data_IF_860173205155
#
_entry.id   IF_860173205155
#
_cell.length_a   1.000
_cell.length_b   1.000
_cell.length_c   1.000
_cell.angle_alpha   90.00
_cell.angle_beta   90.00
_cell.angle_gamma   90.00
#
_symmetry.space_group_name_H-M   'P 1'
#
loop_
_entity.id
_entity.type
_entity.pdbx_description
1 polymer ?
#
# COMPACT_ATOMS: atom_id res chain seq x y z
N UNK A 1 -51.95 -7.59 -10.35
CA UNK A 1 -52.52 -6.54 -11.14
C UNK A 1 -51.36 -5.16 -10.60
N UNK A 2 -50.17 -5.13 -11.27
CA UNK A 2 -49.48 -4.35 -10.85
C UNK A 2 -49.87 -2.73 -11.55
N UNK A 3 -50.60 -2.29 -10.61
CA UNK A 3 -50.53 -0.78 -11.01
C UNK A 3 -49.66 0.04 -10.95
N UNK A 4 -49.40 0.54 -12.49
CA UNK A 4 -48.55 1.45 -12.53
C UNK A 4 -49.00 2.74 -11.98
N UNK A 5 -48.12 2.96 -11.07
CA UNK A 5 -48.39 4.07 -9.88
C UNK A 5 -47.36 5.37 -10.52
N UNK A 6 -46.69 5.06 -11.89
CA UNK A 6 -45.79 6.30 -12.35
C UNK A 6 -46.66 7.40 -13.32
N UNK A 7 -46.23 8.35 -12.43
CA UNK A 7 -46.74 9.56 -13.85
C UNK A 7 -46.09 10.37 -14.87
N UNK A 8 -46.91 9.89 -15.89
CA UNK A 8 -45.96 10.06 -17.20
C UNK A 8 -44.92 9.53 -17.71
N UNK A 9 -44.69 7.92 -17.17
CA UNK A 9 -44.17 7.07 -17.27
C UNK A 9 -42.42 7.53 -16.99
N UNK A 10 -42.68 8.14 -15.47
CA UNK A 10 -40.93 8.47 -14.99
C UNK A 10 -41.12 7.33 -13.64
N UNK A 11 -39.69 7.04 -14.25
CA UNK A 11 -39.26 5.52 -12.99
C UNK A 11 -39.79 5.87 -11.69
N UNK A 12 -40.86 5.22 -11.20
CA UNK A 12 -40.66 5.08 -10.04
C UNK A 12 -39.68 5.04 -8.94
N UNK A 13 -40.03 5.46 -7.43
CA UNK A 13 -38.91 4.72 -6.35
C UNK A 13 -36.84 5.65 -6.98
N UNK A 14 -37.41 6.46 -7.33
CA UNK A 14 -35.85 7.23 -7.87
C UNK A 14 -35.55 6.59 -8.88
N UNK A 15 -36.12 5.28 -9.69
CA UNK A 15 -35.16 4.64 -11.29
C UNK A 15 -34.25 3.82 -10.11
N UNK A 16 -34.07 3.77 -8.81
CA UNK A 16 -33.30 2.57 -8.28
C UNK A 16 -33.50 1.42 -7.05
N UNK A 17 -34.77 1.56 -7.34
CA UNK A 17 -35.66 0.54 -6.63
C UNK A 17 -37.07 -0.06 -7.55
N UNK A 18 -37.51 -1.53 -7.06
CA UNK A 18 -38.82 -1.76 -7.84
C UNK A 18 -39.45 -2.07 -6.45
N UNK A 19 -41.08 -1.49 -7.02
CA UNK A 19 -41.88 -2.03 -5.85
C UNK A 19 -42.12 -3.29 -4.89
N UNK A 20 -41.88 -4.95 -6.04
CA UNK A 20 -41.98 -5.67 -5.60
C UNK A 20 -39.96 -6.23 -4.52
N UNK A 21 -39.09 -5.57 -4.76
CA UNK A 21 -38.24 -5.44 -3.91
C UNK A 21 -38.45 -4.96 -2.82
N UNK A 22 -39.20 -3.55 -3.13
CA UNK A 22 -39.33 -2.97 -1.67
C UNK A 22 -39.88 -3.41 -0.60
N UNK A 23 -41.14 -3.94 -0.97
CA UNK A 23 -42.38 -4.98 -0.20
C UNK A 23 -41.49 -5.94 0.78
N UNK A 24 -40.86 -6.48 0.66
CA UNK A 24 -39.95 -7.83 1.08
C UNK A 24 -39.21 -6.55 2.78
N UNK A 25 -39.57 -7.66 3.22
CA UNK A 25 -39.08 -6.91 4.75
C UNK A 25 -37.57 -7.04 4.90
N UNK A 26 -37.17 -7.37 4.46
CA UNK A 26 -35.59 -7.67 4.42
C UNK A 26 -34.98 -8.26 5.89
N UNK A 27 -33.99 -7.78 6.27
CA UNK A 27 -33.07 -7.63 7.53
C UNK A 27 -33.57 -7.16 8.55
N UNK A 28 -33.80 -7.15 10.00
CA UNK A 28 -34.02 -6.31 10.60
C UNK A 28 -32.53 -5.58 11.04
N UNK A 29 -32.47 -4.15 11.99
CA UNK A 29 -31.36 -3.42 12.03
C UNK A 29 -30.36 -4.34 12.69
N UNK A 30 -30.53 -5.15 14.01
CA UNK A 30 -29.93 -5.68 14.33
C UNK A 30 -29.36 -6.53 13.49
N UNK A 31 -29.68 -7.68 12.72
CA UNK A 31 -29.14 -8.22 12.13
C UNK A 31 -28.32 -7.99 11.01
N UNK A 32 -28.71 -6.75 10.48
CA UNK A 32 -27.71 -5.71 9.79
C UNK A 32 -26.62 -5.70 10.17
N UNK A 33 -26.68 -4.84 11.66
CA UNK A 33 -25.46 -4.32 11.80
C UNK A 33 -24.80 -5.52 12.62
N UNK A 34 -24.88 -6.89 12.62
CA UNK A 34 -24.00 -7.70 13.22
C UNK A 34 -23.17 -8.40 12.03
N UNK A 35 -24.17 -8.36 10.95
CA UNK A 35 -23.43 -8.54 9.57
C UNK A 35 -22.51 -7.34 9.10
N UNK A 36 -22.90 -5.86 9.02
CA UNK A 36 -21.95 -5.21 8.97
C UNK A 36 -20.77 -5.28 9.66
N UNK A 37 -20.80 -5.86 10.92
CA UNK A 37 -19.39 -5.60 12.32
C UNK A 37 -18.54 -7.25 11.59
N UNK A 38 -19.19 -8.14 11.29
CA UNK A 38 -18.46 -9.00 10.54
C UNK A 38 -17.44 -9.01 9.22
N UNK A 39 -18.47 -8.15 8.64
CA UNK A 39 -17.46 -7.28 7.36
C UNK A 39 -16.58 -6.84 7.44
N UNK A 40 -16.47 -5.07 8.74
CA UNK A 40 -15.59 -4.51 8.76
C UNK A 40 -14.41 -5.37 9.41
N UNK A 41 -14.72 -6.82 10.20
CA UNK A 41 -13.74 -7.13 10.74
C UNK A 41 -12.62 -7.60 10.06
N UNK A 42 -13.36 -8.60 8.65
CA UNK A 42 -12.71 -9.10 7.68
C UNK A 42 -11.88 -8.66 6.89
N UNK A 43 -12.70 -7.53 6.63
CA UNK A 43 -11.48 -6.19 5.92
C UNK A 43 -10.61 -5.79 6.64
N UNK A 44 -10.99 -5.26 7.79
CA UNK A 44 -9.67 -4.65 8.82
C UNK A 44 -8.81 -5.79 9.28
N UNK A 45 -8.98 -7.11 9.09
CA UNK A 45 -7.55 -8.03 9.28
C UNK A 45 -7.01 -8.78 7.89
N UNK A 46 -7.85 -8.23 6.62
CA UNK A 46 -6.94 -8.17 5.32
C UNK A 46 -6.16 -7.19 5.08
N UNK A 47 -6.77 -5.81 5.78
CA UNK A 47 -5.68 -4.99 5.87
C UNK A 47 -4.36 -4.96 6.24
N UNK A 48 -4.66 -5.42 7.86
CA UNK A 48 -3.34 -5.78 8.54
C UNK A 48 -2.26 -6.91 7.82
N UNK A 49 -3.14 -8.20 7.11
CA UNK A 49 -2.53 -9.08 6.67
C UNK A 49 -1.70 -8.51 5.29
N UNK A 50 -2.23 -7.60 4.75
CA UNK A 50 -1.79 -7.29 3.56
C UNK A 50 -0.58 -6.02 3.80
N UNK A 51 -0.74 -5.47 4.79
CA UNK A 51 -0.01 -4.39 4.80
C UNK A 51 1.45 -4.82 5.51
N UNK A 52 1.46 -6.00 6.67
CA UNK A 52 2.34 -6.36 7.03
C UNK A 52 3.28 -7.55 6.51
N UNK A 53 3.29 -7.72 5.31
CA UNK A 53 3.53 -8.51 4.18
C UNK A 53 4.47 -8.08 3.56
N UNK A 54 4.20 -6.27 3.03
CA UNK A 54 4.90 -5.65 2.13
C UNK A 54 6.43 -5.76 2.60
N UNK A 55 6.63 -5.98 3.20
CA UNK A 55 8.74 -5.28 3.19
C UNK A 55 8.98 -7.32 3.27
N UNK A 56 7.85 -7.90 3.86
CA UNK A 56 8.83 -9.44 3.62
C UNK A 56 8.62 -10.28 2.46
N UNK A 57 7.58 -9.43 1.55
CA UNK A 57 7.37 -9.93 -0.02
C UNK A 57 8.47 -9.91 -1.16
N UNK A 58 8.94 -10.62 -1.36
CA UNK A 58 10.33 -10.57 -2.57
C UNK A 58 9.73 -9.83 -3.57
N UNK A 59 8.31 -10.32 -4.43
CA UNK A 59 7.76 -10.45 -5.84
C UNK A 59 7.31 -8.51 -5.49
N UNK A 60 8.17 -7.67 -6.73
CA UNK A 60 7.51 -6.38 -6.82
C UNK A 60 6.04 -6.56 -7.07
N UNK A 61 5.60 -7.09 -7.80
CA UNK A 61 4.23 -6.76 -8.29
C UNK A 61 3.13 -7.07 -7.22
N UNK A 62 3.35 -8.39 -6.27
CA UNK A 62 2.81 -8.21 -5.06
C UNK A 62 2.75 -7.01 -4.18
N UNK A 63 4.20 -6.52 -3.64
CA UNK A 63 4.30 -5.30 -2.64
C UNK A 63 3.50 -4.29 -3.43
N UNK A 64 3.27 -4.09 -4.93
CA UNK A 64 2.46 -2.82 -5.08
C UNK A 64 0.85 -3.26 -5.34
N UNK A 65 0.55 -4.90 -5.15
CA UNK A 65 -1.06 -4.57 -4.64
C UNK A 65 -1.08 -5.04 -3.61
N UNK A 66 -0.25 -5.52 -2.71
CA UNK A 66 -0.81 -5.28 -1.22
C UNK A 66 -1.18 -4.08 -0.86
N UNK A 67 0.20 -2.99 -1.60
CA UNK A 67 -0.40 -1.30 -0.85
C UNK A 67 -1.67 -1.40 -1.18
N UNK A 68 -2.39 -1.43 -2.93
CA UNK A 68 -3.07 -0.80 -3.47
C UNK A 68 -4.89 -1.76 -2.42
N UNK A 69 -4.23 -2.96 -2.08
CA UNK A 69 -5.27 -3.88 -1.56
C UNK A 69 -5.60 -3.66 -0.27
N UNK A 70 -4.56 -3.03 0.59
CA UNK A 70 -4.89 -2.47 1.76
C UNK A 70 -5.84 -1.32 2.05
N UNK A 71 -5.29 -0.42 0.80
CA UNK A 71 -5.72 0.52 0.91
C UNK A 71 -7.12 0.45 0.33
N UNK A 72 -7.91 -0.33 -0.42
CA UNK A 72 -9.20 -0.52 -0.69
C UNK A 72 -10.02 -0.78 0.96
N UNK A 73 -9.27 -2.14 1.38
CA UNK A 73 -10.08 -2.36 2.90
C UNK A 73 -10.10 -1.34 3.81
N UNK A 74 -8.95 -0.24 3.51
CA UNK A 74 -9.36 0.78 4.46
C UNK A 74 -10.26 1.91 4.25
N UNK A 75 -10.76 2.07 3.08
CA UNK A 75 -11.74 2.39 2.66
C UNK A 75 -12.87 1.75 3.31
N UNK A 76 -13.08 0.34 3.03
CA UNK A 76 -14.18 0.12 2.92
C UNK A 76 -14.16 -0.20 4.60
N UNK A 77 -13.29 -0.27 5.54
CA UNK A 77 -13.79 -0.80 6.72
C UNK A 77 -14.15 0.86 7.38
N UNK A 78 -13.25 2.72 6.86
CA UNK A 78 -13.92 3.45 6.47
C UNK A 78 -15.55 3.72 7.09
N UNK A 79 -16.41 3.39 5.57
CA UNK A 79 -17.37 3.23 5.11
C UNK A 79 -18.38 2.19 5.96
N UNK A 80 -17.69 0.86 6.76
CA UNK A 80 -18.74 0.34 7.76
C UNK A 80 -18.59 0.99 9.37
N UNK A 81 -17.43 1.68 9.67
CA UNK A 81 -17.22 2.21 10.62
C UNK A 81 -18.48 3.27 10.72
N UNK A 82 -18.36 3.83 9.81
CA UNK A 82 -19.23 5.33 9.71
C UNK A 82 -20.74 4.93 9.68
N UNK A 83 -21.26 3.77 8.88
CA UNK A 83 -22.35 3.30 8.56
C UNK A 83 -23.31 2.73 9.60
N UNK A 84 -22.30 1.69 10.50
CA UNK A 84 -22.68 1.08 12.05
C UNK A 84 -22.81 2.39 12.75
N UNK A 85 -21.96 3.06 13.07
CA UNK A 85 -22.27 4.33 13.69
C UNK A 85 -23.51 5.35 13.40
N UNK A 86 -23.98 4.70 12.07
CA UNK A 86 -25.37 5.91 11.76
C UNK A 86 -26.92 4.91 12.48
N UNK A 87 -26.43 3.83 12.39
CA UNK A 87 -27.54 2.82 13.00
C UNK A 87 -27.67 3.43 14.76
N UNK A 88 -28.90 2.52 15.06
CA UNK A 88 -28.98 2.82 16.06
C UNK A 88 -28.57 1.73 16.92
N UNK A 89 -27.94 1.19 17.08
CA UNK A 89 -27.06 0.13 17.64
C UNK A 89 -25.47 0.95 17.73
N UNK A 90 -25.36 1.44 18.81
CA UNK A 90 -24.06 1.93 19.00
C UNK A 90 -22.53 1.27 18.54
N UNK A 91 -21.70 2.12 17.35
CA UNK A 91 -20.60 1.60 17.11
C UNK A 91 -19.53 0.75 18.20
N UNK A 92 -20.04 1.12 19.44
CA UNK A 92 -19.07 0.30 20.73
C UNK A 92 -18.61 -1.46 19.78
N UNK A 93 -17.14 -1.69 20.04
CA UNK A 93 -17.32 -3.27 20.69
C UNK A 93 -16.80 -3.39 18.97
N UNK A 94 -16.49 -2.44 17.98
CA UNK A 94 -16.35 -2.30 16.15
C UNK A 94 -14.48 -2.97 16.54
N UNK A 95 -14.12 -2.12 17.38
CA UNK A 95 -12.60 -3.12 17.87
C UNK A 95 -12.43 -5.19 18.56
N UNK A 96 -13.54 -4.87 18.96
CA UNK A 96 -13.67 -6.37 19.27
C UNK A 96 -13.63 -7.34 18.13
N UNK A 97 -13.36 -8.48 18.52
CA UNK A 97 -13.57 -10.17 17.52
C UNK A 97 -14.84 -10.60 17.77
N UNK A 98 -15.45 -10.28 16.48
CA UNK A 98 -16.86 -10.81 16.32
C UNK A 98 -17.34 -11.97 16.58
N UNK A 99 -16.59 -13.05 16.40
CA UNK A 99 -16.27 -14.55 16.15
C UNK A 99 -15.01 -14.69 15.76
N UNK A 100 -14.83 -15.89 17.15
CA UNK A 100 -13.35 -16.62 17.10
C UNK A 100 -12.84 -17.39 16.00
N UNK A 101 -13.60 -17.84 15.25
CA UNK A 101 -13.14 -18.42 13.71
C UNK A 101 -13.10 -17.55 12.85
N UNK A 102 -12.98 -16.47 12.50
CA UNK A 102 -12.97 -15.17 12.52
C UNK A 102 -11.10 -14.99 12.55
N UNK A 103 -11.22 -15.47 13.74
CA UNK A 103 -9.89 -14.85 14.53
C UNK A 103 -8.99 -15.54 13.69
N UNK A 104 -9.15 -16.91 14.64
CA UNK A 104 -8.70 -18.08 14.05
C UNK A 104 -7.97 -17.92 12.34
N UNK A 105 -9.06 -17.79 11.27
CA UNK A 105 -8.70 -17.70 10.19
C UNK A 105 -7.73 -16.50 10.07
N UNK A 106 -7.64 -15.42 10.26
CA UNK A 106 -7.21 -14.55 10.02
C UNK A 106 -5.84 -14.60 10.47
N UNK A 107 -5.42 -14.92 12.03
CA UNK A 107 -4.13 -15.65 12.40
C UNK A 107 -3.42 -16.83 11.71
N UNK A 108 -4.11 -17.85 10.85
CA UNK A 108 -3.56 -18.72 10.17
C UNK A 108 -2.97 -17.88 9.19
N UNK A 109 -3.52 -17.17 8.54
CA UNK A 109 -3.47 -16.50 6.82
C UNK A 109 -2.53 -15.27 7.53
N UNK A 110 -1.97 -14.64 8.37
CA UNK A 110 -0.74 -13.85 8.40
C UNK A 110 0.19 -14.43 8.71
N UNK A 111 0.24 -15.88 9.52
CA UNK A 111 1.42 -16.68 9.67
C UNK A 111 1.80 -18.03 8.27
N UNK A 112 1.20 -17.47 7.32
CA UNK A 112 0.72 -18.21 6.18
C UNK A 112 2.85 -18.23 5.94
N UNK A 113 3.20 -19.84 5.56
CA UNK A 113 4.69 -19.20 5.83
C UNK A 113 5.27 -19.15 4.26
N UNK A 114 4.27 -19.05 3.40
CA UNK A 114 4.82 -18.91 2.10
C UNK A 114 3.92 -17.54 1.33
N UNK A 115 4.24 -17.10 0.53
CA UNK A 115 4.02 -16.24 -0.71
C UNK A 115 2.86 -17.03 -1.17
N UNK A 116 2.76 -18.39 -1.69
CA UNK A 116 1.73 -19.18 -2.56
C UNK A 116 0.22 -19.08 -1.30
N UNK A 117 0.23 -19.96 -0.22
CA UNK A 117 -0.25 -19.92 1.49
C UNK A 117 -0.81 -18.31 1.45
N UNK A 118 -0.34 -17.75 1.46
CA UNK A 118 -0.74 -16.14 1.66
C UNK A 118 -1.66 -15.82 0.67
N UNK A 119 -1.42 -16.27 -0.29
CA UNK A 119 -2.29 -15.84 -1.66
C UNK A 119 -4.02 -16.37 -1.53
N UNK A 120 -3.29 -17.92 -1.43
CA UNK A 120 -4.51 -19.02 -1.31
C UNK A 120 -5.32 -18.43 0.01
N UNK A 121 -5.20 -18.27 1.06
CA UNK A 121 -5.74 -17.66 1.98
C UNK A 121 -6.69 -16.30 1.96
N UNK A 122 -6.06 -15.56 1.54
CA UNK A 122 -6.05 -14.22 1.04
C UNK A 122 -7.51 -14.56 0.16
N UNK A 123 -6.75 -14.98 -1.21
CA UNK A 123 -8.00 -14.52 -2.62
C UNK A 123 -8.47 -15.40 -2.80
N UNK A 124 -8.16 -16.97 -2.40
CA UNK A 124 -9.55 -18.12 -2.85
C UNK A 124 -10.11 -18.40 -1.38
N UNK A 125 -9.73 -18.31 -0.47
CA UNK A 125 -10.31 -18.53 0.46
C UNK A 125 -11.38 -17.11 1.33
N UNK A 126 -10.53 -16.26 2.10
CA UNK A 126 -11.06 -15.02 2.22
C UNK A 126 -12.04 -14.01 1.83
N UNK A 127 -11.46 -13.51 0.51
CA UNK A 127 -12.18 -12.90 -0.13
C UNK A 127 -13.54 -13.52 -1.21
N UNK A 128 -13.10 -14.68 -0.95
CA UNK A 128 -14.76 -15.29 -2.23
C UNK A 128 -15.63 -15.38 -0.81
N UNK A 129 -15.08 -15.75 0.18
CA UNK A 129 -16.25 -15.99 1.08
C UNK A 129 -16.54 -14.34 1.37
N UNK A 130 -16.34 -13.60 1.72
CA UNK A 130 -16.53 -11.89 1.92
C UNK A 130 -17.37 -11.70 0.82
N UNK A 131 -17.09 -11.95 -0.58
CA UNK A 131 -18.02 -11.84 -1.43
C UNK A 131 -19.32 -12.29 -1.65
N UNK A 132 -19.18 -13.54 -1.15
CA UNK A 132 -20.54 -14.65 -1.33
C UNK A 132 -21.56 -14.00 -0.14
N UNK A 133 -20.89 -13.43 0.89
CA UNK A 133 -21.57 -13.25 2.04
C UNK A 133 -22.03 -11.75 2.04
N UNK A 134 -21.38 -10.62 1.25
CA UNK A 134 -21.98 -9.28 0.33
C UNK A 134 -23.08 -9.60 -0.33
N UNK A 135 -23.03 -10.69 -1.24
CA UNK A 135 -24.09 -10.59 -2.52
C UNK A 135 -24.97 -11.14 -1.82
N UNK A 136 -25.18 -12.34 -1.02
CA UNK A 136 -26.06 -12.57 0.26
C UNK A 136 -26.44 -11.58 1.25
N UNK A 137 -25.92 -10.74 1.05
CA UNK A 137 -26.91 -9.34 2.16
C UNK A 137 -27.81 -8.52 1.42
N UNK A 138 -26.81 -8.42 0.33
CA UNK A 138 -28.06 -8.20 -0.95
C UNK A 138 -29.04 -8.78 -1.51
N UNK A 139 -29.33 -9.67 -1.18
CA UNK A 139 -30.31 -10.49 -1.93
C UNK A 139 -31.05 -10.76 -0.65
N UNK A 140 -30.92 -10.22 0.36
CA UNK A 140 -31.62 -11.06 1.84
C UNK A 140 -32.04 -9.46 2.10
N UNK A 141 -31.91 -8.69 2.09
CA UNK A 141 -32.32 -6.99 2.45
C UNK A 141 -32.68 -6.22 1.89
N UNK A 142 -33.84 -5.10 2.71
CA UNK A 142 -34.55 -4.54 1.89
C UNK A 142 -33.61 -3.22 1.25
N UNK A 143 -33.66 -3.22 -0.18
CA UNK A 143 -32.95 -2.10 -0.78
C UNK A 143 -33.18 -0.94 -0.65
N UNK A 144 -34.56 -0.55 -0.57
CA UNK A 144 -35.01 1.29 -0.01
C UNK A 144 -34.81 1.54 1.09
N UNK A 145 -35.22 0.01 2.59
CA UNK A 145 -35.14 0.82 3.43
C UNK A 145 -33.39 0.73 4.34
N UNK A 146 -32.68 -0.25 3.71
CA UNK A 146 -31.48 -0.12 3.82
C UNK A 146 -30.43 0.36 3.00
N UNK A 147 -30.90 1.08 2.10
CA UNK A 147 -29.90 1.75 0.61
C UNK A 147 -28.69 2.01 1.15
N UNK A 148 -28.70 2.41 2.34
CA UNK A 148 -26.87 3.38 2.66
C UNK A 148 -26.09 2.23 2.43
N UNK A 149 -26.60 0.96 3.01
CA UNK A 149 -26.07 -0.53 3.55
C UNK A 149 -25.39 -1.17 2.05
N UNK A 150 -26.51 -0.93 1.60
CA UNK A 150 -26.71 -1.68 -0.22
C UNK A 150 -25.33 -1.07 -0.98
N UNK A 151 -25.54 0.45 -0.75
CA UNK A 151 -24.51 0.94 -1.52
C UNK A 151 -23.23 0.69 -1.11
N UNK A 152 -22.85 0.66 0.03
CA UNK A 152 -21.54 0.56 0.31
C UNK A 152 -21.10 -0.84 0.01
N UNK A 153 -21.87 -1.74 0.34
CA UNK A 153 -22.09 -3.24 -0.27
C UNK A 153 -21.34 -3.45 -2.21
N UNK A 154 -21.57 -2.75 -2.62
CA UNK A 154 -22.15 -2.78 -3.98
C UNK A 154 -20.77 -2.46 -4.58
N UNK A 155 -19.80 -0.94 -3.75
CA UNK A 155 -18.66 -0.62 -4.06
C UNK A 155 -17.71 -1.30 -3.81
N UNK A 156 -18.26 -1.93 -2.75
CA UNK A 156 -16.99 -3.36 -1.93
C UNK A 156 -16.91 -4.74 -2.89
N UNK A 157 -17.95 -4.93 -3.61
CA UNK A 157 -18.25 -6.05 -4.46
C UNK A 157 -17.19 -5.72 -5.56
N UNK A 158 -16.91 -4.80 -6.30
CA UNK A 158 -16.40 -4.20 -7.53
C UNK A 158 -14.98 -4.24 -7.17
N UNK A 159 -14.25 -3.88 -6.13
CA UNK A 159 -13.20 -3.81 -6.05
C UNK A 159 -12.39 -5.20 -5.22
N UNK A 160 -13.34 -5.83 -4.20
CA UNK A 160 -12.95 -7.41 -4.15
C UNK A 160 -13.30 -8.43 -5.61
N UNK A 161 -14.00 -7.95 -6.18
CA UNK A 161 -13.79 -8.70 -7.62
C UNK A 161 -12.71 -8.65 -8.44
N UNK A 162 -12.24 -7.35 -8.29
CA UNK A 162 -10.89 -7.04 -9.15
C UNK A 162 -9.58 -7.55 -7.92
N UNK A 163 -9.54 -7.50 -6.51
CA UNK A 163 -8.62 -7.92 -5.83
C UNK A 163 -9.13 -9.70 -5.91
N UNK A 164 -9.45 -10.68 -6.09
CA UNK A 164 -10.31 -12.09 -6.56
C UNK A 164 -9.47 -11.95 -8.03
N UNK A 165 -9.67 -11.35 -8.93
CA UNK A 165 -9.06 -11.73 -10.28
C UNK A 165 -7.60 -11.61 -10.31
N UNK A 166 -7.22 -10.67 -9.54
CA UNK A 166 -5.80 -10.48 -9.48
C UNK A 166 -4.78 -11.83 -9.13
N UNK A 167 -5.81 -11.86 -7.63
CA UNK A 167 -4.78 -12.98 -6.68
C UNK A 167 -5.02 -14.36 -7.31
N UNK A 168 -6.24 -14.86 -8.26
CA UNK A 168 -6.43 -15.87 -9.33
C UNK A 168 -5.08 -15.81 -10.07
N UNK A 169 -5.53 -15.17 -10.75
CA UNK A 169 -4.12 -14.60 -11.91
C UNK A 169 -2.34 -15.19 -11.14
N UNK A 170 -2.21 -14.08 -10.06
CA UNK A 170 -1.15 -14.73 -9.32
C UNK A 170 -0.66 -16.23 -8.86
N UNK A 171 -1.86 -16.33 -8.56
CA UNK A 171 -1.84 -18.39 -8.22
C UNK A 171 -1.39 -19.28 -9.18
N UNK A 172 -1.94 -18.74 -10.53
CA UNK A 172 -1.85 -19.93 -11.63
C UNK A 172 -0.40 -19.65 -12.03
N UNK A 173 0.44 -18.20 -11.92
CA UNK A 173 1.63 -17.74 -12.61
C UNK A 173 2.74 -18.91 -11.61
N UNK A 174 2.02 -18.68 -10.09
CA UNK A 174 3.24 -19.27 -9.55
C UNK A 174 2.84 -20.38 -9.15
N UNK A 175 1.65 -21.17 -9.64
CA UNK A 175 1.80 -22.81 -9.02
C UNK A 175 2.53 -23.48 -10.83
N UNK A 176 2.38 -22.80 -11.76
CA UNK A 176 3.10 -22.84 -12.62
C UNK A 176 4.74 -23.35 -12.46
N UNK A 177 5.20 -23.01 -11.70
CA UNK A 177 6.40 -22.85 -11.33
C UNK A 177 6.87 -23.82 -10.04
N UNK A 178 6.15 -24.12 -9.51
CA UNK A 178 6.00 -24.92 -8.44
C UNK A 178 4.79 -25.82 -8.21
N UNK A 179 5.29 -27.17 -8.68
CA UNK A 179 3.89 -28.05 -9.04
C UNK A 179 3.46 -29.30 -7.84
N UNK A 180 4.58 -28.94 -6.66
CA UNK A 180 4.65 -29.94 -5.61
C UNK A 180 3.78 -29.30 -4.30
N UNK A 181 3.11 -28.56 -4.20
CA UNK A 181 2.61 -28.43 -2.96
C UNK A 181 1.24 -28.01 -2.92
N UNK A 182 0.34 -28.95 -2.40
CA UNK A 182 -0.73 -29.05 -2.13
C UNK A 182 -0.98 -29.39 -0.36
N UNK A 183 -0.70 -28.21 0.25
CA UNK A 183 -1.67 -27.87 1.69
C UNK A 183 -3.07 -28.39 1.63
N UNK A 184 -3.56 -29.17 1.45
CA UNK A 184 -5.12 -29.33 1.37
C UNK A 184 -5.52 -29.08 2.99
N UNK A 185 -5.09 -29.65 3.98
CA UNK A 185 -4.97 -29.96 5.27
C UNK A 185 -5.16 -28.45 6.07
N UNK A 186 -4.41 -27.56 5.25
CA UNK A 186 -4.40 -25.93 5.99
C UNK A 186 -5.48 -25.30 5.20
N UNK A 187 -6.25 -25.58 4.01
CA UNK A 187 -6.75 -25.18 3.23
C UNK A 187 -8.19 -25.99 4.00
N UNK A 188 -8.40 -26.72 4.28
CA UNK A 188 -9.59 -27.54 4.94
C UNK A 188 -9.80 -27.05 6.24
N UNK A 189 -8.83 -26.47 7.28
CA UNK A 189 -8.96 -25.54 8.02
C UNK A 189 -9.29 -24.37 8.16
N UNK A 190 -8.60 -24.00 7.25
CA UNK A 190 -9.43 -22.26 6.61
C UNK A 190 -10.96 -22.33 6.26
N UNK A 191 -11.81 -23.41 5.89
CA UNK A 191 -12.51 -23.28 5.15
C UNK A 191 -13.57 -24.28 6.37
N UNK A 192 -12.80 -25.09 7.20
CA UNK A 192 -13.82 -25.41 8.53
C UNK A 192 -14.08 -24.07 9.54
N UNK A 193 -13.00 -23.06 9.55
CA UNK A 193 -13.22 -21.43 10.02
C UNK A 193 -14.64 -21.15 9.59
N UNK A 194 -14.62 -20.82 8.43
CA UNK A 194 -15.47 -19.99 7.71
C UNK A 194 -17.02 -20.74 7.84
N UNK A 195 -17.01 -22.32 7.72
CA UNK A 195 -18.59 -22.92 7.54
C UNK A 195 -18.81 -22.77 8.83
N UNK A 196 -18.26 -22.64 10.09
CA UNK A 196 -18.62 -22.00 11.58
C UNK A 196 -18.93 -20.69 12.08
N UNK A 197 -18.63 -19.40 10.91
CA UNK A 197 -19.04 -17.88 11.13
C UNK A 197 -20.86 -17.99 11.84
N UNK A 198 -21.38 -17.99 12.50
CA UNK A 198 -22.63 -17.88 13.01
C UNK A 198 -23.63 -17.05 12.04
N UNK A 199 -22.76 -15.89 12.27
CA UNK A 199 -23.91 -14.49 11.90
C UNK A 199 -23.78 -14.40 10.16
N UNK A 200 -23.04 -15.20 9.83
CA UNK A 200 -23.38 -14.97 7.94
C UNK A 200 -23.17 -15.86 7.89
N UNK A 201 -23.73 -17.63 8.42
CA UNK A 201 -24.33 -18.77 7.54
C UNK A 201 -25.11 -19.43 7.54
N UNK A 202 -26.30 -17.88 8.36
CA UNK A 202 -27.41 -18.83 9.02
C UNK A 202 -27.57 -19.98 9.60
N UNK A 203 -26.64 -20.77 9.85
CA UNK A 203 -26.58 -22.17 10.29
C UNK A 203 -26.75 -21.85 11.96
N UNK A 204 -27.35 -22.09 13.07
CA UNK A 204 -27.25 -22.25 14.14
C UNK A 204 -26.25 -23.30 14.45
N UNK A 205 -24.67 -22.59 14.33
CA UNK A 205 -24.01 -24.02 14.72
C UNK A 205 -24.03 -24.01 16.38
N UNK A 206 -24.66 -25.26 16.44
CA UNK A 206 -25.17 -25.88 18.16
C UNK A 206 -23.90 -26.71 18.63
N UNK A 207 -22.27 -26.84 17.70
CA UNK A 207 -21.16 -27.19 18.13
C UNK A 207 -20.07 -26.38 18.46
N UNK A 208 -19.83 -25.90 19.61
CA UNK A 208 -18.48 -25.11 18.98
C UNK A 208 -17.58 -26.49 19.23
N UNK A 209 -16.94 -26.75 18.08
CA UNK A 209 -15.65 -27.06 16.97
C UNK A 209 -14.42 -26.47 17.62
N UNK A 210 -13.79 -27.29 18.68
CA UNK A 210 -12.61 -26.79 18.40
C UNK A 210 -11.47 -27.25 17.26
N UNK A 211 -10.86 -26.21 16.66
CA UNK A 211 -10.25 -25.87 15.44
C UNK A 211 -8.74 -26.12 16.13
N UNK A 212 -8.23 -27.03 15.60
CA UNK A 212 -6.72 -27.20 16.10
C UNK A 212 -5.60 -26.38 14.87
N UNK A 213 -5.13 -24.70 15.80
CA UNK A 213 -4.22 -24.04 14.89
C UNK A 213 -2.97 -24.66 14.24
N UNK A 214 -2.90 -24.37 13.03
CA UNK A 214 -1.48 -25.15 12.29
C UNK A 214 -0.51 -24.20 12.08
N UNK A 215 -0.79 -23.07 11.42
CA UNK A 215 0.79 -21.81 11.41
C UNK A 215 0.73 -20.89 12.60
N UNK A 216 -0.36 -21.03 13.09
CA UNK A 216 -0.84 -19.88 14.43
C UNK A 216 -1.02 -20.28 15.61
N UNK A 217 -0.41 -21.29 15.93
CA UNK A 217 -0.03 -21.96 17.41
C UNK A 217 0.91 -20.96 18.42
N UNK A 218 1.35 -20.17 17.56
CA UNK A 218 2.43 -19.30 18.71
C UNK A 218 2.17 -18.01 17.78
N UNK A 219 1.91 -16.96 18.03
CA UNK A 219 1.16 -15.35 18.16
C UNK A 219 2.23 -15.24 16.83
N UNK A 220 1.94 -14.71 15.76
CA UNK A 220 2.67 -13.95 14.35
C UNK A 220 3.35 -13.06 14.68
N UNK A 221 4.96 -12.74 14.32
CA UNK A 221 6.07 -12.13 14.78
C UNK A 221 6.03 -10.89 13.64
N UNK A 222 5.48 -10.17 14.00
CA UNK A 222 5.94 -9.13 12.54
C UNK A 222 7.46 -9.01 11.86
N UNK A 223 7.89 -9.19 10.13
CA UNK A 223 8.92 -9.43 10.34
C UNK A 223 9.07 -7.74 8.97
N UNK A 224 9.72 -6.60 9.71
CA UNK A 224 9.97 -5.55 8.64
C UNK A 224 11.29 -5.77 8.26
N UNK A 225 11.76 -6.50 8.15
CA UNK A 225 13.10 -6.37 6.92
C UNK A 225 12.73 -7.01 5.32
N UNK A 226 12.74 -5.66 4.90
CA UNK A 226 12.81 -5.74 2.99
C UNK A 226 13.42 -6.66 2.78
N UNK A 227 12.22 -7.86 1.63
CA UNK A 227 12.97 -8.38 0.78
C UNK A 227 12.81 -8.08 -0.72
N UNK A 228 13.52 -8.18 -1.85
CA UNK A 228 13.18 -8.01 -3.09
C UNK A 228 13.48 -9.05 -4.12
N UNK A 229 12.95 -9.20 -4.96
CA UNK A 229 13.33 -10.20 -6.36
C UNK A 229 14.52 -10.30 -7.11
N UNK A 230 14.83 -10.97 -7.73
CA UNK A 230 16.36 -10.36 -8.34
C UNK A 230 16.79 -9.15 -9.09
N UNK A 231 15.43 -8.55 -9.79
CA UNK A 231 15.43 -7.52 -10.72
C UNK A 231 16.65 -6.05 -9.64
N UNK A 232 16.39 -6.54 -7.89
CA UNK A 232 17.16 -5.06 -7.47
C UNK A 232 18.54 -6.06 -6.72
N UNK A 233 19.74 -6.23 -7.56
CA UNK A 233 20.30 -7.16 -7.09
C UNK A 233 21.22 -6.84 -5.85
N UNK A 234 21.86 -5.14 -6.11
CA UNK A 234 22.76 -4.68 -4.79
C UNK A 234 21.60 -3.46 -4.23
N UNK A 235 21.26 -3.97 -3.02
CA UNK A 235 20.19 -3.39 -2.18
C UNK A 235 21.11 -2.35 -1.23
N UNK A 236 22.05 -2.74 -1.50
CA UNK A 236 23.06 -1.45 -0.45
C UNK A 236 24.19 -0.57 -1.56
N UNK A 237 23.23 -0.45 -2.50
CA UNK A 237 24.00 0.19 -4.01
C UNK A 237 23.37 1.50 -3.91
N UNK A 238 24.64 2.66 -3.48
CA UNK A 238 24.79 4.15 -3.34
C UNK A 238 25.79 5.06 -4.05
N UNK A 239 25.98 4.46 -5.69
CA UNK A 239 26.66 4.70 -6.45
C UNK A 239 26.26 6.08 -7.56
N UNK A 240 24.98 6.47 -7.77
CA UNK A 240 24.87 7.32 -7.85
C UNK A 240 23.70 8.25 -6.74
N UNK A 241 24.02 9.42 -7.51
CA UNK A 241 23.08 10.51 -6.80
C UNK A 241 22.57 11.27 -7.34
N UNK A 242 20.98 10.58 -7.28
CA UNK A 242 20.36 11.50 -8.16
C UNK A 242 20.27 13.26 -7.87
N UNK A 243 19.36 13.52 -6.99
CA UNK A 243 19.86 14.58 -6.53
C UNK A 243 21.21 15.53 -6.64
N UNK A 244 22.29 15.15 -6.79
CA UNK A 244 23.15 16.25 -7.09
C UNK A 244 23.00 16.49 -8.82
N UNK A 245 22.91 15.17 -9.73
CA UNK A 245 22.75 15.11 -10.70
C UNK A 245 21.45 16.18 -11.19
N UNK A 246 20.66 15.98 -10.42
CA UNK A 246 18.99 16.73 -10.83
C UNK A 246 19.43 18.42 -10.51
N UNK A 247 20.05 18.60 -9.32
CA UNK A 247 20.12 20.33 -9.01
C UNK A 247 20.98 20.92 -9.55
N UNK A 248 22.21 19.76 -10.36
CA UNK A 248 23.21 20.66 -11.59
C UNK A 248 22.55 21.57 -12.89
N UNK A 249 22.36 22.69 -12.99
CA UNK A 249 22.06 23.43 -14.08
C UNK A 249 22.92 23.24 -15.44
N UNK A 250 24.09 22.47 -15.24
CA UNK A 250 24.55 22.04 -16.56
C UNK A 250 24.25 21.03 -16.93
N UNK A 251 23.48 20.23 -16.83
CA UNK A 251 22.42 19.09 -17.21
C UNK A 251 21.09 19.19 -17.93
N UNK A 252 20.84 18.80 -19.09
CA UNK A 252 19.64 19.45 -20.17
C UNK A 252 18.61 18.85 -18.98
N UNK A 253 17.55 18.97 -19.11
CA UNK A 253 16.14 18.48 -18.52
C UNK A 253 15.80 17.08 -19.23
N UNK A 254 16.24 17.10 -20.51
CA UNK A 254 15.79 15.49 -20.79
C UNK A 254 16.60 14.68 -20.57
N UNK A 255 17.52 14.69 -19.94
CA UNK A 255 18.90 13.61 -18.94
C UNK A 255 18.07 13.99 -17.49
N UNK A 256 17.89 14.99 -17.30
CA UNK A 256 17.23 15.09 -15.93
C UNK A 256 16.00 14.33 -15.55
N UNK A 257 15.14 13.95 -16.64
CA UNK A 257 14.12 12.80 -16.79
C UNK A 257 14.23 12.11 -16.14
N UNK A 258 15.35 11.31 -16.81
CA UNK A 258 15.93 10.06 -16.33
C UNK A 258 16.11 9.32 -15.09
N UNK A 259 16.85 10.96 -13.80
CA UNK A 259 16.93 10.69 -13.12
C UNK A 259 15.80 11.06 -11.88
N UNK A 260 14.78 11.54 -12.32
CA UNK A 260 13.36 11.93 -12.14
C UNK A 260 12.80 10.44 -11.69
N UNK A 261 12.79 9.57 -12.82
CA UNK A 261 12.29 8.18 -12.94
C UNK A 261 12.57 7.16 -12.15
N UNK A 262 13.73 7.40 -11.98
CA UNK A 262 14.69 6.68 -10.93
C UNK A 262 14.36 7.12 -9.21
N UNK A 263 14.49 8.25 -8.86
CA UNK A 263 13.50 8.89 -7.62
C UNK A 263 12.52 8.24 -7.53
N UNK A 264 11.47 8.40 -8.55
CA UNK A 264 9.99 7.37 -8.39
C UNK A 264 10.15 6.14 -8.31
N UNK A 265 10.79 5.25 -9.17
CA UNK A 265 11.14 4.11 -9.08
C UNK A 265 12.07 3.78 -7.39
N UNK A 266 13.10 4.18 -6.89
CA UNK A 266 13.15 4.32 -5.79
C UNK A 266 12.13 3.95 -4.52
N UNK A 267 11.16 4.85 -4.85
CA UNK A 267 9.84 5.18 -3.96
C UNK A 267 9.36 3.79 -3.33
N UNK A 268 9.84 2.79 -3.70
CA UNK A 268 9.68 1.31 -3.62
C UNK A 268 10.02 1.27 -1.93
N UNK A 269 11.01 1.97 -1.50
CA UNK A 269 11.58 1.83 -0.44
C UNK A 269 10.68 2.29 1.06
N UNK A 270 9.32 3.31 0.25
CA UNK A 270 8.40 4.03 1.43
C UNK A 270 7.76 3.18 1.45
N UNK A 271 6.67 2.44 0.87
CA UNK A 271 5.63 1.46 1.49
C UNK A 271 6.53 0.40 2.41
N UNK A 272 7.40 -0.07 1.88
CA UNK A 272 7.79 -0.91 2.85
C UNK A 272 8.32 -0.14 4.12
N UNK A 273 8.82 1.00 4.15
CA UNK A 273 9.18 1.19 5.75
C UNK A 273 7.59 1.92 6.22
N UNK A 274 6.57 2.51 5.82
CA UNK A 274 5.78 2.65 6.02
C UNK A 274 4.60 1.55 6.85
N UNK A 275 4.81 0.35 5.75
CA UNK A 275 4.19 -0.48 6.19
C UNK A 275 4.94 -0.86 8.32
N UNK A 276 6.09 -0.89 8.24
CA UNK A 276 6.39 -1.09 9.25
C UNK A 276 5.94 0.21 10.23
N UNK A 277 5.55 0.83 10.76
CA UNK A 277 5.32 2.10 11.26
C UNK A 277 3.37 1.91 11.35
N UNK A 278 3.19 1.36 10.61
CA UNK A 278 1.66 1.03 10.82
C UNK A 278 1.71 -0.07 11.48
N UNK A 279 2.58 -1.00 11.34
CA UNK A 279 2.18 -2.80 12.17
C UNK A 279 2.93 -2.23 13.12
N UNK A 280 3.66 -1.33 13.53
CA UNK A 280 4.46 -1.32 14.87
C UNK A 280 3.38 0.10 15.59
N UNK A 281 2.51 0.42 15.06
CA UNK A 281 2.05 1.55 16.18
C UNK A 281 0.27 1.08 16.84
N UNK A 282 0.23 0.02 17.19
CA UNK A 282 -0.83 -0.48 17.65
C UNK A 282 -1.90 0.85 18.58
N UNK A 283 -3.30 0.52 18.50
CA UNK A 283 -3.94 1.58 19.53
C UNK A 283 -4.62 3.00 18.68
N UNK A 284 -3.74 3.41 17.69
CA UNK A 284 -4.14 4.61 16.98
C UNK A 284 -6.13 4.28 16.53
N UNK A 285 -6.71 5.37 16.86
CA UNK A 285 -7.53 5.68 16.09
C UNK A 285 -7.73 5.07 14.83
N UNK A 286 -8.80 4.38 14.06
CA UNK A 286 -8.97 4.03 12.50
C UNK A 286 -8.30 5.11 11.46
N UNK A 287 -8.78 6.36 11.87
CA UNK A 287 -7.96 7.10 11.02
C UNK A 287 -7.13 7.35 10.64
N UNK A 288 -5.95 7.07 11.54
CA UNK A 288 -4.92 7.28 11.22
C UNK A 288 -4.65 5.98 10.54
N UNK A 289 -4.48 4.97 10.69
CA UNK A 289 -4.76 3.60 9.70
C UNK A 289 -4.81 4.13 8.49
N UNK A 290 -6.20 4.63 8.31
CA UNK A 290 -6.61 4.85 6.87
C UNK A 290 -5.60 5.54 6.14
N UNK A 291 -5.36 7.11 6.70
CA UNK A 291 -4.62 7.84 6.39
C UNK A 291 -3.45 7.86 6.02
N UNK A 292 -2.54 6.66 6.83
CA UNK A 292 -1.53 6.32 6.70
C UNK A 292 -0.89 5.38 5.25
N UNK A 293 -2.26 4.57 5.50
CA UNK A 293 -2.23 3.49 4.24
C UNK A 293 -2.77 3.92 2.91
N UNK A 294 -2.92 5.33 2.89
CA UNK A 294 -3.57 6.19 1.78
C UNK A 294 -2.03 6.70 1.35
N UNK A 295 -1.42 7.47 2.04
CA UNK A 295 -0.21 7.48 2.01
C UNK A 295 0.93 6.24 0.93
N UNK A 296 0.90 4.96 2.22
CA UNK A 296 1.57 3.79 1.27
C UNK A 296 1.31 3.85 -0.11
N UNK A 297 -0.16 3.90 -0.20
CA UNK A 297 -0.20 3.44 -1.74
C UNK A 297 -0.32 4.45 -2.39
N UNK A 298 -0.15 5.75 -2.20
CA UNK A 298 0.41 6.86 -2.95
C UNK A 298 1.84 6.54 -3.52
N UNK A 299 2.61 6.16 -2.23
CA UNK A 299 4.34 5.75 -2.35
C UNK A 299 4.56 4.87 -3.26
N UNK A 300 3.25 3.70 -2.94
CA UNK A 300 3.69 2.55 -4.39
C UNK A 300 3.24 2.55 -5.73
N UNK A 301 2.32 3.99 -5.55
CA UNK A 301 2.43 4.50 -7.09
C UNK A 301 3.22 4.87 -7.77
N UNK A 302 3.80 6.28 -6.95
CA UNK A 302 5.08 6.42 -7.17
C UNK A 302 6.15 6.16 -8.16
N UNK A 303 6.43 5.11 -6.93
CA UNK A 303 7.54 3.90 -7.31
C UNK A 303 7.20 3.10 -9.40
N UNK A 304 5.83 2.97 -9.37
CA UNK A 304 5.12 2.48 -10.64
C UNK A 304 4.98 3.21 -11.45
N UNK A 305 5.09 4.71 -11.14
CA UNK A 305 5.05 5.98 -12.11
C UNK A 305 6.42 5.77 -12.62
N UNK A 306 7.59 5.72 -12.13
CA UNK A 306 9.19 5.42 -12.24
C UNK A 306 9.61 4.47 -13.26
N UNK A 307 8.52 2.94 -13.05
CA UNK A 307 8.47 2.05 -13.90
C UNK A 307 8.17 2.36 -15.08
N UNK A 308 7.22 3.09 -15.62
CA UNK A 308 6.77 2.95 -16.32
C UNK A 308 7.24 4.43 -17.16
N UNK A 309 7.65 5.34 -16.95
CA UNK A 309 8.56 6.16 -17.32
C UNK A 309 9.95 5.36 -18.09
N UNK A 310 10.55 4.39 -17.35
CA UNK A 310 11.41 3.84 -18.10
C UNK A 310 11.38 2.80 -19.15
N UNK A 311 9.86 2.25 -18.72
CA UNK A 311 9.38 1.53 -19.72
C UNK A 311 8.48 1.97 -21.07
N UNK A 312 8.17 3.25 -21.09
CA UNK A 312 8.02 4.31 -22.50
C UNK A 312 8.83 4.55 -23.16
N UNK A 313 10.47 4.66 -22.64
CA UNK A 313 11.71 4.98 -23.49
C UNK A 313 11.89 3.43 -23.87
N UNK A 314 11.47 2.55 -23.90
CA UNK A 314 11.88 1.20 -24.35
C UNK A 314 13.63 0.94 -23.21
N UNK A 315 13.46 0.99 -21.78
CA UNK A 315 14.73 1.24 -20.73
C UNK A 315 14.37 -0.11 -20.19
N UNK A 316 15.09 -0.69 -20.20
CA UNK A 316 15.17 -2.53 -19.43
C UNK A 316 15.85 -1.64 -17.75
N UNK A 317 15.08 -1.20 -17.04
CA UNK A 317 15.18 -0.58 -15.89
C UNK A 317 15.81 -1.87 -15.12
N UNK A 318 15.44 -2.89 -15.02
CA UNK A 318 16.05 -3.75 -13.87
C UNK A 318 17.92 -4.24 -14.39
N UNK A 319 18.10 -3.88 -15.76
CA UNK A 319 19.43 -3.82 -16.35
C UNK A 319 20.24 -2.63 -15.55
N UNK A 320 19.56 -1.54 -16.21
CA UNK A 320 20.31 -0.52 -16.53
C UNK A 320 20.46 0.35 -14.91
N UNK A 321 18.91 0.11 -13.83
CA UNK A 321 19.91 0.59 -12.65
C UNK A 321 19.77 0.07 -11.44
N UNK A 322 20.26 0.48 -10.42
CA UNK A 322 20.09 -0.03 -9.57
C UNK A 322 19.40 0.25 -8.10
N UNK A 323 18.13 -0.50 -7.94
CA UNK A 323 17.39 0.66 -6.86
C UNK A 323 17.74 -0.32 -5.32
N UNK A 324 18.23 0.63 -4.57
CA UNK A 324 18.73 0.10 -3.52
C UNK A 324 17.62 -0.28 -2.42
N UNK A 325 17.61 -0.37 -1.23
CA UNK A 325 16.40 -0.46 0.04
C UNK A 325 17.01 -0.64 1.22
N UNK A 326 18.44 0.37 0.97
CA UNK A 326 18.93 0.80 2.66
C UNK A 326 18.33 1.73 3.60
N UNK A 327 17.16 2.34 2.40
CA UNK A 327 16.30 3.20 3.27
C UNK A 327 15.67 2.22 4.08
N UNK A 328 14.24 1.33 3.72
CA UNK A 328 13.63 0.62 4.67
C UNK A 328 14.32 -0.39 5.25
N UNK A 329 14.96 -1.18 4.39
CA UNK A 329 16.47 -1.51 6.03
C UNK A 329 16.38 -0.74 6.91
N UNK A 330 17.19 -0.12 6.88
CA UNK A 330 18.49 0.36 8.15
C UNK A 330 17.22 1.29 8.58
N UNK A 331 15.64 1.92 8.38
CA UNK A 331 14.90 2.68 9.16
C UNK A 331 14.31 1.98 9.96
N UNK A 332 14.06 0.40 9.17
CA UNK A 332 13.31 -0.67 9.96
C UNK A 332 13.79 -1.65 10.88
N UNK A 333 15.30 -1.65 11.00
CA UNK A 333 15.73 -2.23 11.69
C UNK A 333 16.99 -1.48 12.43
N UNK A 334 17.03 0.01 12.99
CA UNK A 334 17.74 0.39 13.55
C UNK A 334 16.60 1.98 14.43
N UNK A 335 15.59 1.88 13.83
CA UNK A 335 14.58 2.98 14.76
C UNK A 335 13.83 2.67 15.13
N UNK A 336 13.13 3.36 15.60
CA UNK A 336 11.77 2.68 16.74
C UNK A 336 10.59 3.36 15.29
N UNK A 337 9.70 2.82 15.59
CA UNK A 337 8.30 3.26 15.13
C UNK A 337 7.78 4.65 14.64
N UNK A 338 8.45 5.96 15.77
CA UNK A 338 8.16 6.86 16.57
C UNK A 338 9.24 7.18 15.14
N UNK A 339 10.31 7.30 15.45
CA UNK A 339 11.50 7.48 14.67
C UNK A 339 11.55 7.16 13.05
N UNK A 340 10.89 6.54 12.82
CA UNK A 340 10.97 6.00 11.44
C UNK A 340 9.38 7.13 11.07
N UNK A 341 8.79 7.32 11.35
CA UNK A 341 7.58 8.35 11.58
C UNK A 341 8.27 9.94 11.50
N UNK A 342 8.97 10.12 12.67
CA UNK A 342 9.75 11.20 12.09
C UNK A 342 10.34 11.53 11.19
N UNK A 343 11.57 10.29 10.76
CA UNK A 343 12.47 10.50 8.91
C UNK A 343 11.13 11.03 8.08
N UNK A 344 9.90 10.08 7.75
CA UNK A 344 8.87 10.53 7.05
C UNK A 344 8.65 11.95 6.69
N UNK A 345 8.09 12.06 7.97
CA UNK A 345 7.57 13.67 8.43
C UNK A 345 8.75 14.45 7.83
N UNK A 346 9.79 14.54 8.43
CA UNK A 346 10.97 15.49 8.06
C UNK A 346 11.31 15.60 6.25
N UNK A 347 11.04 14.26 5.82
CA UNK A 347 11.67 14.01 3.88
C UNK A 347 10.35 15.06 3.49
N UNK A 348 9.48 14.30 3.68
CA UNK A 348 8.07 15.19 3.23
C UNK A 348 8.00 16.67 3.08
N UNK A 349 8.06 16.87 4.47
CA UNK A 349 7.88 18.34 4.79
C UNK A 349 9.45 19.18 3.97
N UNK A 350 10.38 18.46 4.08
CA UNK A 350 11.56 19.06 3.15
C UNK A 350 11.51 19.35 1.94
N UNK A 351 10.38 18.63 1.22
CA UNK A 351 9.92 18.27 -0.31
C UNK A 351 9.04 19.62 -0.53
N UNK A 352 8.74 20.42 0.15
CA UNK A 352 7.27 21.44 0.42
C UNK A 352 7.92 22.88 -0.08
N UNK A 353 9.23 23.17 -0.36
CA UNK A 353 9.73 24.29 -0.87
C UNK A 353 9.91 24.91 -2.43
N UNK A 354 9.97 25.59 -2.44
CA UNK A 354 10.28 25.61 -3.98
C UNK A 354 10.90 24.86 -4.93
N UNK A 355 12.01 24.75 -3.96
CA UNK A 355 13.69 24.15 -4.61
C UNK A 355 13.23 22.61 -4.35
N UNK A 356 11.95 21.87 -3.97
CA UNK A 356 11.56 20.64 -3.58
C UNK A 356 10.73 19.96 -5.29
N UNK A 357 9.98 19.49 -4.83
CA UNK A 357 8.80 19.16 -5.86
C UNK A 357 8.40 20.24 -6.65
N UNK A 358 8.48 21.37 -6.76
CA UNK A 358 7.82 22.25 -7.80
C UNK A 358 9.32 22.51 -8.92
N UNK A 359 10.32 22.64 -8.40
CA UNK A 359 11.26 22.15 -8.90
C UNK A 359 11.12 21.40 -10.07
N UNK A 360 11.54 19.88 -9.68
CA UNK A 360 10.84 18.95 -10.15
C UNK A 360 10.25 18.78 -11.13
N UNK A 361 9.25 19.33 -10.81
CA UNK A 361 7.83 19.33 -11.70
C UNK A 361 8.33 20.63 -12.99
N UNK A 362 8.98 21.59 -13.03
CA UNK A 362 9.81 22.55 -13.50
C UNK A 362 10.42 21.93 -14.90
N UNK A 363 11.30 21.09 -14.57
CA UNK A 363 12.12 20.22 -15.01
C UNK A 363 11.74 19.33 -15.84
N UNK A 364 10.37 18.47 -15.12
CA UNK A 364 9.60 17.49 -15.97
C UNK A 364 9.28 18.09 -17.04
N UNK A 365 8.38 19.60 -17.17
CA UNK A 365 7.95 20.37 -18.03
C UNK A 365 8.60 19.85 -19.29
N UNK A 366 10.27 21.28 -18.61
CA UNK A 366 11.31 21.60 -19.73
C UNK A 366 11.92 20.27 -20.52
N UNK A 367 11.75 19.12 -19.75
CA UNK A 367 12.41 17.83 -20.33
C UNK A 367 11.54 17.70 -21.54
N UNK A 368 9.96 18.16 -22.02
CA UNK A 368 9.78 18.21 -23.41
C UNK A 368 8.91 16.14 -23.26
N UNK A 369 9.08 15.32 -22.13
CA UNK A 369 8.22 14.44 -21.99
C UNK A 369 7.10 14.63 -21.41
N UNK A 370 6.11 14.28 -21.95
CA UNK A 370 4.49 14.63 -21.29
C UNK A 370 4.56 13.61 -20.25
N UNK A 371 4.90 12.47 -19.69
CA UNK A 371 4.75 11.47 -18.43
C UNK A 371 6.06 12.28 -17.50
N UNK A 372 7.30 12.63 -17.91
CA UNK A 372 7.40 13.57 -16.74
C UNK A 372 6.91 14.31 -15.56
N UNK A 373 6.48 15.61 -17.18
CA UNK A 373 5.43 16.26 -16.63
C UNK A 373 4.15 16.15 -15.50
N UNK A 374 3.78 14.99 -16.36
CA UNK A 374 2.55 14.66 -15.49
C UNK A 374 3.01 13.41 -13.98
N UNK A 375 3.55 12.77 -13.90
CA UNK A 375 3.96 12.29 -12.77
C UNK A 375 4.45 13.37 -12.14
N UNK A 376 5.28 14.31 -11.82
CA UNK A 376 5.96 15.02 -11.36
C UNK A 376 4.69 16.08 -10.66
N UNK A 377 4.15 16.29 -11.49
CA UNK A 377 3.04 16.99 -10.79
C UNK A 377 1.61 16.74 -9.80
N UNK A 378 1.48 15.22 -10.46
CA UNK A 378 0.75 14.07 -9.53
C UNK A 378 1.40 13.80 -7.95
N UNK A 379 2.54 13.71 -8.58
CA UNK A 379 3.57 13.14 -7.10
C UNK A 379 3.68 14.67 -6.23
N UNK A 380 3.96 15.93 -6.64
CA UNK A 380 3.85 16.58 -5.83
C UNK A 380 2.45 17.35 -5.25
N UNK A 381 1.10 16.80 -6.06
CA UNK A 381 -0.10 16.67 -5.42
C UNK A 381 -0.13 15.81 -4.09
N UNK A 382 0.38 14.82 -4.25
CA UNK A 382 0.01 13.96 -3.04
C UNK A 382 1.04 14.23 -1.85
N UNK A 383 2.26 14.97 -2.03
CA UNK A 383 3.14 15.39 -1.23
C UNK A 383 2.16 16.58 -0.32
N UNK A 384 1.70 17.54 -0.91
CA UNK A 384 1.01 18.15 0.05
C UNK A 384 0.01 17.40 0.94
N UNK A 385 -0.75 16.00 0.62
CA UNK A 385 -1.46 15.26 1.59
C UNK A 385 -0.51 14.71 2.24
N UNK A 386 0.33 14.34 2.29
CA UNK A 386 1.58 13.26 3.01
C UNK A 386 2.25 14.57 3.71
N UNK A 387 2.36 15.67 3.89
CA UNK A 387 3.22 16.88 4.73
C UNK A 387 2.02 16.84 5.87
N UNK A 388 0.55 16.84 5.01
CA UNK A 388 -0.48 16.90 6.21
C UNK A 388 -0.13 15.80 7.39
N UNK A 389 -0.53 15.12 6.65
CA UNK A 389 -0.59 13.19 7.15
C UNK A 389 0.25 13.49 8.59
N UNK A 390 1.41 14.00 8.10
CA UNK A 390 2.50 13.94 9.25
C UNK A 390 2.01 14.81 9.86
N UNK A 391 1.60 16.31 10.23
CA UNK A 391 1.10 17.01 10.58
C UNK A 391 0.15 16.87 11.72
N UNK A 392 -0.67 16.06 11.07
CA UNK A 392 -2.04 15.85 12.07
C UNK A 392 -1.80 14.61 12.52
N UNK A 393 -0.53 13.58 12.78
CA UNK A 393 -0.54 12.44 13.60
C UNK A 393 0.72 12.07 14.07
N UNK A 394 1.84 12.83 13.78
CA UNK A 394 2.56 13.20 13.91
C UNK A 394 3.72 14.73 14.80
N UNK A 395 3.43 15.34 14.22
CA UNK A 395 3.58 17.17 14.82
C UNK A 395 3.30 17.16 16.33
N UNK A 396 1.83 16.10 16.66
CA UNK A 396 1.25 16.52 18.43
C UNK A 396 2.18 15.95 19.48
N UNK A 397 2.95 15.18 18.91
CA UNK A 397 4.25 14.63 19.73
C UNK A 397 5.24 15.68 20.17
N UNK A 398 5.03 16.47 19.73
CA UNK A 398 5.90 17.82 20.09
C UNK A 398 5.66 19.03 20.19
N UNK A 399 5.91 19.99 20.89
CA UNK A 399 5.84 21.26 21.39
C UNK A 399 5.44 22.73 20.26
N UNK A 400 5.97 21.89 18.86
CA UNK A 400 5.99 22.87 18.06
C UNK A 400 6.47 22.22 16.65
N UNK A 401 6.31 22.50 15.19
CA UNK A 401 6.79 21.94 14.29
C UNK A 401 7.87 21.35 14.01
N UNK A 402 9.15 23.11 14.56
CA UNK A 402 10.10 23.02 14.35
C UNK A 402 10.35 21.86 15.15
N UNK A 403 10.71 21.76 15.98
CA UNK A 403 11.25 20.58 17.19
C UNK A 403 10.80 19.24 16.39
N UNK A 404 9.43 19.13 16.31
CA UNK A 404 9.65 17.91 15.17
C UNK A 404 10.67 17.50 13.75
N UNK A 405 10.77 18.70 12.93
CA UNK A 405 11.51 18.44 11.97
C UNK A 405 12.52 18.24 12.36
N UNK A 406 13.16 18.83 13.63
CA UNK A 406 14.84 19.06 14.40
C UNK A 406 15.07 17.24 15.04
N UNK A 407 13.84 16.80 15.11
CA UNK A 407 13.69 15.20 15.82
C UNK A 407 14.49 13.82 14.29
N UNK A 408 13.40 14.71 13.44
CA UNK A 408 13.34 13.71 12.60
C UNK A 408 14.45 13.89 11.72
N UNK A 409 15.44 14.94 11.49
CA UNK A 409 16.66 15.20 11.05
C UNK A 409 17.88 14.32 11.87
N UNK A 410 17.87 14.81 13.07
CA UNK A 410 18.22 13.76 13.93
C UNK A 410 18.45 12.23 13.93
N UNK A 411 17.35 11.54 13.33
CA UNK A 411 16.87 10.08 13.25
C UNK A 411 17.46 10.11 12.05
N UNK A 412 17.18 10.60 10.90
CA UNK A 412 17.89 10.58 9.33
C UNK A 412 19.26 10.60 9.92
N UNK A 413 19.76 11.12 10.05
CA UNK A 413 21.36 11.56 10.46
C UNK A 413 21.94 10.32 11.24
N UNK A 414 21.70 9.74 11.84
CA UNK A 414 21.65 8.42 12.89
C UNK A 414 21.76 7.34 11.81
N UNK A 415 20.87 7.07 10.95
CA UNK A 415 21.00 6.11 10.10
C UNK A 415 22.27 6.33 8.97
N UNK A 416 22.03 7.40 8.32
CA UNK A 416 23.33 8.00 7.57
C UNK A 416 24.72 7.65 8.15
N UNK A 417 25.04 7.76 9.37
CA UNK A 417 26.13 7.91 9.85
C UNK A 417 26.84 6.42 9.67
N UNK A 418 25.87 5.54 9.72
CA UNK A 418 25.71 3.81 10.12
C UNK A 418 26.35 3.24 8.29
N UNK A 419 26.13 4.03 7.50
CA UNK A 419 25.73 3.65 6.01
C UNK A 419 27.31 3.21 5.30
N UNK A 420 28.59 3.86 5.91
CA UNK A 420 29.77 3.49 5.52
C UNK A 420 30.31 2.41 5.92
N UNK A 421 29.23 1.74 7.36
CA UNK A 421 29.43 0.14 7.44
C UNK A 421 29.25 -0.78 6.25
N UNK A 422 28.84 -0.77 5.38
CA UNK A 422 28.00 -1.77 4.13
C UNK A 422 29.18 -1.36 3.19
N UNK A 423 29.87 -0.75 2.77
CA UNK A 423 31.11 -0.47 2.11
C UNK A 423 32.45 -1.23 2.76
N UNK A 424 32.58 -1.25 4.30
CA UNK A 424 33.85 -1.57 4.81
C UNK A 424 33.67 -2.99 5.18
N UNK A 425 32.12 -3.65 5.28
CA UNK A 425 31.88 -5.05 5.16
C UNK A 425 31.73 -6.10 3.85
N UNK A 426 31.94 -4.75 2.76
CA UNK A 426 32.01 -5.32 1.44
C UNK A 426 30.42 -6.02 0.55
N UNK A 427 29.46 -5.48 1.61
CA UNK A 427 27.67 -6.13 0.99
C UNK A 427 27.87 -5.28 0.23
N UNK A 428 28.10 -3.88 -0.76
CA UNK A 428 27.79 -3.14 -2.01
C UNK A 428 29.36 -3.12 -2.76
N UNK A 429 29.22 -2.96 -4.31
CA UNK A 429 30.11 -2.59 -5.08
C UNK A 429 29.78 -0.88 -5.28
N UNK A 430 29.13 -0.25 -4.79
CA UNK A 430 29.00 1.21 -5.47
C UNK A 430 29.24 1.34 -6.71
N UNK A 431 28.62 0.64 -7.58
CA UNK A 431 28.38 0.31 -9.07
C UNK A 431 27.57 1.80 -9.36
N UNK A 432 28.25 2.56 -10.52
CA UNK A 432 28.23 3.38 -10.87
C UNK A 432 27.14 3.28 -11.98
N UNK A 433 25.84 3.09 -11.82
CA UNK A 433 25.09 2.61 -13.21
C UNK A 433 24.37 3.88 -14.01
N UNK A 434 24.87 4.68 -13.69
CA UNK A 434 24.51 6.04 -14.97
C UNK A 434 24.63 6.06 -16.16
N UNK A 435 26.25 5.84 -16.41
CA UNK A 435 26.77 6.04 -17.87
C UNK A 435 25.77 4.77 -18.90
N UNK A 436 25.49 3.58 -18.44
CA UNK A 436 24.40 2.64 -18.88
C UNK A 436 22.84 2.66 -19.11
N UNK A 437 22.48 3.48 -18.34
CA UNK A 437 21.12 3.95 -18.30
C UNK A 437 21.24 5.41 -19.55
N UNK A 438 22.18 6.76 -19.39
CA UNK A 438 22.18 7.32 -20.44
C UNK A 438 22.43 6.88 -21.51
N UNK A 439 23.52 5.76 -22.11
CA UNK A 439 23.45 5.14 -23.06
C UNK A 439 22.16 4.63 -23.75
N UNK A 440 21.13 3.69 -22.56
CA UNK A 440 20.17 3.18 -23.02
C UNK A 440 18.99 3.75 -23.72
N UNK A 441 19.11 5.38 -23.09
CA UNK A 441 18.15 6.35 -22.96
C UNK A 441 18.65 7.16 -24.50
N UNK A 442 19.77 7.25 -24.67
CA UNK A 442 20.70 7.83 -26.22
C UNK A 442 19.71 7.27 -27.49
N UNK A 443 20.27 5.85 -27.13
CA UNK A 443 19.62 5.14 -28.30
C UNK A 443 17.93 4.93 -28.49
N UNK A 444 17.14 5.05 -27.64
CA UNK A 444 15.94 5.23 -27.43
C UNK A 444 15.99 6.48 -27.91
N UNK A 445 16.65 8.01 -27.69
CA UNK A 445 16.37 9.25 -28.56
C UNK A 445 16.97 9.40 -29.66
N UNK A 446 17.51 8.27 -30.37
CA UNK A 446 18.16 8.18 -31.94
C UNK A 446 19.63 9.39 -31.71
N UNK A 447 20.34 9.44 -30.75
CA UNK A 447 21.30 10.85 -30.42
C UNK A 447 22.63 9.79 -30.53
N UNK A 448 23.70 10.70 -29.76
CA UNK A 448 24.99 10.25 -29.72
C UNK A 448 25.36 10.75 -28.37
N UNK A 449 25.43 9.92 -27.20
CA UNK A 449 25.89 10.22 -26.01
C UNK A 449 27.05 11.38 -25.84
N UNK A 450 26.33 12.47 -24.84
CA UNK A 450 27.70 13.55 -24.84
C UNK A 450 28.48 13.06 -23.74
N UNK A 451 29.81 13.05 -24.13
CA UNK A 451 30.92 12.91 -22.85
C UNK A 451 30.76 12.89 -21.75
N UNK A 452 30.78 14.57 -21.76
CA UNK A 452 30.64 14.68 -20.25
C UNK A 452 29.70 14.73 -19.90
N UNK A 453 28.36 14.40 -19.97
CA UNK A 453 27.21 14.09 -19.10
C UNK A 453 27.52 11.96 -18.85
N UNK A 454 28.15 11.50 -19.57
CA UNK A 454 28.28 9.82 -19.23
C UNK A 454 29.46 10.10 -17.84
N UNK A 455 30.16 11.01 -17.81
CA UNK A 455 30.96 10.93 -16.93
C UNK A 455 30.70 11.42 -15.41
N UNK A 456 29.26 11.48 -14.85
CA UNK A 456 28.83 11.96 -13.31
C UNK A 456 29.16 10.86 -12.89
N UNK A 457 29.94 10.82 -11.61
CA UNK A 457 30.44 9.97 -10.90
C UNK A 457 30.08 10.41 -9.75
N UNK A 458 29.49 11.00 -9.15
CA UNK A 458 28.82 11.53 -7.65
C UNK A 458 28.07 10.30 -6.90
N UNK A 459 28.33 9.81 -5.64
CA UNK A 459 27.32 8.93 -5.12
C UNK A 459 27.01 9.64 -3.86
N UNK A 460 26.19 8.95 -3.46
CA UNK A 460 25.72 9.70 -1.81
C UNK A 460 26.60 9.46 -0.90
N UNK A 461 27.49 9.03 -0.75
CA UNK A 461 28.73 8.78 0.47
C UNK A 461 29.33 9.96 0.81
N UNK A 462 29.29 11.07 0.10
CA UNK A 462 30.11 12.07 0.21
C UNK A 462 29.45 13.34 0.41
N UNK A 463 28.05 13.57 -0.06
CA UNK A 463 26.97 14.44 -0.07
C UNK A 463 25.70 14.38 0.22
N UNK A 464 25.06 15.04 1.45
CA UNK A 464 23.35 14.51 1.85
C UNK A 464 23.18 16.13 0.82
N UNK A 465 22.97 16.24 -0.58
CA UNK A 465 22.47 16.88 -1.45
C UNK A 465 21.27 17.13 -0.93
N UNK A 466 19.89 16.34 -0.49
CA UNK A 466 19.12 16.42 0.14
C UNK A 466 18.63 17.56 0.87
N UNK A 467 19.35 17.10 2.01
CA UNK A 467 19.17 18.11 3.23
C UNK A 467 20.07 19.48 3.54
N UNK A 468 20.83 19.74 2.46
CA UNK A 468 21.71 20.97 2.22
C UNK A 468 20.86 22.34 1.58
N UNK A 469 19.84 21.13 1.11
CA UNK A 469 18.11 22.69 0.29
C UNK A 469 17.46 22.61 1.33
N UNK A 470 17.69 21.97 2.95
CA UNK A 470 16.01 22.29 3.61
C UNK A 470 16.98 23.47 4.70
N UNK A 471 18.34 23.43 4.82
CA UNK A 471 18.98 24.39 5.81
C UNK A 471 19.41 25.61 5.07
N UNK A 472 19.76 25.64 4.04
CA UNK A 472 18.87 26.74 3.06
C UNK A 472 18.20 27.86 3.50
N UNK A 473 16.88 27.39 3.58
CA UNK A 473 15.63 28.03 3.14
C UNK A 473 15.50 28.29 4.90
N UNK A 474 15.94 28.28 5.85
CA UNK A 474 15.29 28.35 7.15
C UNK A 474 15.19 29.80 7.39
#
# INVERSE_FOLDING_TARGET
>A
MTTNISFQNIPPLAGAFTFEESQRPGLSVEECVKRLKCYHYILKRSHQVLNNRIPSESIYELKMAFSLHSHYCAEHVSALRKRVGEMREPPLGLDNTPDEHLEILFDEIIAAPSTKELLIGLYEVSFPFLRSSLQKHLDITNPLADHPSVRIIRFALLEIDEMISFGKSCLESISKKDKAYNNTSWIDLLNECLNNVSDLTNEQSTKKTTINRQYSAEPYQYDGVPNRDERFPDPFNMGVNAEAFLYDESYPPETKALMMFYKRLREIDVPEMMSSIIAETPGKPWEYYQDMTRQLWDEARHAMMGEVGFVNLGINWPKEVMINHTWSLALNTQLTPKERHAVLYFIEQGLMPKTGKRFEWEVGRESKNPLSALFQDYDWADEVLHARIGRDWYVPYFNNPKEAIEYGDACWSKVLMDWNQYINEGKTKHHNWWPGLYEAACKSWGIEPNPEILKFNQSYETIRADLKTISASG
#
